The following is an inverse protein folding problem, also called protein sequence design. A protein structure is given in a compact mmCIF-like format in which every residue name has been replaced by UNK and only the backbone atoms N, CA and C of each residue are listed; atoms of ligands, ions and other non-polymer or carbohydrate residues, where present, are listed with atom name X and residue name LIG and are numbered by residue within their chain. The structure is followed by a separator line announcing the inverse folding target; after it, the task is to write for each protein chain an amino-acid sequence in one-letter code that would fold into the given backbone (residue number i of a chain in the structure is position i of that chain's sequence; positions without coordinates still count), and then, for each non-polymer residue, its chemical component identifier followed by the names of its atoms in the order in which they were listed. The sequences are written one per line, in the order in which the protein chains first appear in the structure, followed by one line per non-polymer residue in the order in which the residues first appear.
data_IF_376995455527
#
_entry.id   IF_376995455527
#
_cell.length_a   1.000
_cell.length_b   1.000
_cell.length_c   1.000
_cell.angle_alpha   90.00
_cell.angle_beta   90.00
_cell.angle_gamma   90.00
#
_symmetry.space_group_name_H-M   'P 1'
#
loop_
_entity.id
_entity.type
_entity.pdbx_description
1 polymer ?
#
# COMPACT_ATOMS: atom_id res chain seq x y z
N UNK A 1 13.90 22.77 5.52
CA UNK A 1 13.30 23.78 4.99
C UNK A 1 13.82 23.69 3.21
N UNK A 2 15.23 23.48 3.00
CA UNK A 2 15.48 23.51 1.89
C UNK A 2 15.59 21.93 0.81
N UNK A 3 15.53 20.88 1.93
CA UNK A 3 15.35 19.65 1.51
C UNK A 3 14.03 19.27 0.52
N UNK A 4 12.96 19.99 1.59
CA UNK A 4 11.75 19.83 0.76
C UNK A 4 11.87 20.57 -0.74
N UNK A 5 12.35 21.65 -0.98
CA UNK A 5 12.25 22.18 -2.16
C UNK A 5 12.54 21.37 -3.43
N UNK A 6 13.76 20.93 -2.70
CA UNK A 6 14.35 19.66 -3.74
C UNK A 6 13.92 18.50 -4.59
N UNK A 7 13.13 17.84 -3.16
CA UNK A 7 12.12 16.50 -3.33
C UNK A 7 11.03 17.09 -4.72
N UNK A 8 10.26 18.61 -4.43
CA UNK A 8 9.72 19.26 -4.47
C UNK A 8 9.86 19.11 -6.22
N UNK A 9 11.09 19.69 -6.47
CA UNK A 9 11.61 19.88 -7.74
C UNK A 9 12.04 18.74 -8.62
N UNK A 10 12.43 17.61 -8.07
CA UNK A 10 12.37 16.35 -8.24
C UNK A 10 11.08 15.80 -9.30
N UNK A 11 10.11 16.15 -8.49
CA UNK A 11 8.69 15.69 -8.88
C UNK A 11 8.60 16.66 -9.92
N UNK A 12 8.92 18.04 -10.16
CA UNK A 12 8.79 18.29 -11.62
C UNK A 12 9.47 18.28 -12.79
N UNK A 13 10.67 17.59 -12.69
CA UNK A 13 11.59 17.00 -13.38
C UNK A 13 11.32 15.62 -14.33
N UNK A 14 9.75 15.49 -14.38
CA UNK A 14 9.06 14.47 -15.42
C UNK A 14 9.65 15.29 -16.72
N UNK A 15 10.05 14.13 -17.73
CA UNK A 15 10.33 14.23 -19.25
C UNK A 15 8.48 14.67 -19.65
N UNK A 16 8.78 15.48 -21.19
CA UNK A 16 7.70 15.40 -21.69
C UNK A 16 6.12 14.93 -21.46
N UNK A 17 5.27 15.20 -21.66
CA UNK A 17 3.96 14.35 -21.32
C UNK A 17 3.46 13.74 -22.66
N UNK A 18 3.82 12.40 -22.61
CA UNK A 18 4.00 11.61 -24.10
C UNK A 18 2.69 10.71 -23.60
N UNK A 19 1.24 10.91 -23.96
CA UNK A 19 0.60 9.94 -24.10
C UNK A 19 0.71 9.34 -23.08
N UNK A 20 0.16 9.22 -21.77
CA UNK A 20 0.30 8.62 -20.02
C UNK A 20 -0.31 7.73 -20.30
N UNK A 21 -0.05 6.19 -20.64
CA UNK A 21 -0.93 4.81 -20.37
C UNK A 21 -1.48 4.68 -18.76
N UNK A 22 -2.79 4.76 -18.34
CA UNK A 22 -3.25 4.94 -17.70
C UNK A 22 -4.23 3.57 -17.37
N UNK A 23 -3.70 3.04 -15.99
CA UNK A 23 -4.96 1.72 -15.30
C UNK A 23 -5.41 2.05 -14.22
N UNK A 24 -6.45 1.47 -13.62
CA UNK A 24 -7.22 1.11 -12.84
C UNK A 24 -7.04 -0.09 -12.12
N UNK A 25 -7.32 -0.51 -11.03
CA UNK A 25 -6.76 -1.90 -10.62
C UNK A 25 -7.44 -1.90 -8.90
N UNK A 26 -7.97 -3.25 -9.00
CA UNK A 26 -8.48 -3.92 -7.75
C UNK A 26 -7.78 -5.03 -7.31
N UNK A 27 -7.53 -5.72 -6.29
CA UNK A 27 -6.62 -6.96 -5.88
C UNK A 27 -8.07 -7.91 -5.49
N UNK A 28 -8.01 -8.98 -5.83
CA UNK A 28 -9.16 -9.75 -5.34
C UNK A 28 -9.18 -10.45 -4.41
N UNK A 29 -7.43 -10.98 -3.91
CA UNK A 29 -7.52 -11.21 -2.55
C UNK A 29 -7.84 -10.19 -1.30
N UNK A 30 -7.51 -9.23 -1.12
CA UNK A 30 -8.25 -8.25 -0.76
C UNK A 30 -9.30 -8.13 -0.39
N UNK A 31 -10.19 -7.73 -1.53
CA UNK A 31 -11.80 -7.53 -1.62
C UNK A 31 -12.10 -9.30 -0.94
N UNK A 32 -11.46 -10.20 -1.33
CA UNK A 32 -11.94 -11.73 -0.60
C UNK A 32 -11.79 -11.78 0.98
N UNK A 33 -10.92 -11.11 1.34
CA UNK A 33 -10.40 -10.97 3.19
C UNK A 33 -11.26 -9.21 3.53
N UNK A 34 -12.53 -8.74 2.67
CA UNK A 34 -13.11 -7.63 3.03
C UNK A 34 -12.51 -6.69 2.89
N UNK A 35 -11.71 -6.20 2.46
CA UNK A 35 -11.38 -4.72 2.45
C UNK A 35 -10.82 -4.65 1.20
N UNK A 36 -11.74 -3.94 0.72
CA UNK A 36 -12.24 -2.82 -0.41
C UNK A 36 -10.85 -2.59 -0.81
N UNK A 37 -10.36 -2.10 -2.16
CA UNK A 37 -9.16 -1.57 -2.20
C UNK A 37 -9.55 -1.26 -4.03
N UNK A 38 -8.92 -0.20 -4.50
CA UNK A 38 -8.55 0.63 -5.62
C UNK A 38 -7.01 1.22 -5.39
N UNK A 39 -6.72 0.93 -6.66
CA UNK A 39 -5.25 1.17 -7.46
C UNK A 39 -5.19 2.11 -9.25
N UNK A 40 -4.53 3.08 -8.97
CA UNK A 40 -4.12 3.25 -10.16
C UNK A 40 -2.76 3.56 -10.64
N UNK A 41 -2.26 2.59 -11.77
CA UNK A 41 -1.24 3.02 -12.88
C UNK A 41 -0.48 3.66 -13.90
N UNK A 42 0.62 4.71 -13.20
CA UNK A 42 0.77 5.45 -14.75
C UNK A 42 2.10 4.89 -15.11
N UNK A 43 1.75 4.92 -16.43
CA UNK A 43 3.10 4.73 -17.46
C UNK A 43 3.80 5.80 -16.82
N UNK A 44 5.36 5.79 -16.42
CA UNK A 44 5.70 6.68 -16.32
C UNK A 44 7.47 6.98 -17.44
N UNK A 45 7.64 5.74 -18.16
CA UNK A 45 8.51 5.91 -19.11
C UNK A 45 8.42 4.64 -19.81
N UNK A 46 9.52 4.22 -20.99
CA UNK A 46 9.65 2.78 -21.60
C UNK A 46 8.94 1.77 -20.96
N UNK A 47 10.21 1.67 -19.68
CA UNK A 47 9.80 0.18 -18.98
C UNK A 47 9.39 0.60 -17.45
N UNK A 48 9.24 1.94 -17.26
CA UNK A 48 8.48 2.11 -15.71
C UNK A 48 7.16 2.60 -15.55
N UNK A 49 6.46 2.32 -14.74
CA UNK A 49 5.43 2.69 -14.06
C UNK A 49 5.34 2.94 -12.53
N UNK A 50 4.15 3.93 -12.23
CA UNK A 50 4.06 4.35 -10.98
C UNK A 50 2.52 3.41 -10.59
N UNK A 51 2.98 2.67 -9.39
CA UNK A 51 1.12 2.33 -9.25
C UNK A 51 1.05 2.97 -7.57
N UNK A 52 -0.23 3.43 -7.40
CA UNK A 52 -0.55 4.05 -6.25
C UNK A 52 -2.30 3.73 -5.79
N UNK A 53 -1.66 2.55 -4.93
CA UNK A 53 -3.14 2.09 -4.28
C UNK A 53 -3.24 2.22 -3.21
N UNK A 54 -4.58 2.50 -2.84
CA UNK A 54 -5.55 2.72 -0.94
C UNK A 54 -6.46 1.41 -1.14
N UNK A 55 -6.51 1.03 0.16
CA UNK A 55 -7.35 -0.29 0.23
C UNK A 55 -7.70 -0.15 2.02
N UNK A 56 -8.93 -0.85 2.30
CA UNK A 56 -9.61 0.05 3.53
C UNK A 56 -10.78 -0.99 3.94
N UNK A 57 -11.02 -1.50 5.47
CA UNK A 57 -12.06 -2.09 5.88
C UNK A 57 -12.25 -1.58 7.29
N UNK A 58 -13.82 -1.90 7.57
CA UNK A 58 -14.74 -0.67 9.13
C UNK A 58 -15.11 -2.35 9.59
N UNK A 59 -14.97 -3.61 9.07
CA UNK A 59 -16.07 -4.65 9.31
C UNK A 59 -15.14 -5.78 8.67
N UNK A 60 -14.44 -6.71 8.97
CA UNK A 60 -13.39 -7.57 8.70
C UNK A 60 -14.43 -8.88 9.30
N UNK A 61 -15.52 -9.90 8.30
CA UNK A 61 -15.85 -11.35 9.19
C UNK A 61 -16.95 -10.86 10.28
N UNK A 62 -17.34 -9.72 10.66
CA UNK A 62 -18.11 -9.24 11.70
C UNK A 62 -17.62 -8.99 12.83
N UNK A 63 -16.12 -8.89 12.75
CA UNK A 63 -15.69 -7.70 13.81
C UNK A 63 -15.04 -6.57 13.45
N UNK A 64 -15.58 -5.82 14.37
CA UNK A 64 -15.17 -4.03 14.11
C UNK A 64 -13.37 -3.84 13.76
N UNK A 65 -12.96 -4.09 12.42
CA UNK A 65 -12.01 -3.17 12.48
C UNK A 65 -11.63 -2.73 11.28
N UNK A 66 -11.40 -1.73 12.03
CA UNK A 66 -11.15 0.24 10.68
C UNK A 66 -9.44 0.23 10.73
N UNK A 67 -9.21 -0.23 8.66
CA UNK A 67 -8.04 -0.29 8.28
C UNK A 67 -8.19 0.71 7.15
N UNK A 68 -7.30 1.90 7.52
CA UNK A 68 -6.89 2.50 5.95
C UNK A 68 -5.66 2.08 5.66
N UNK A 69 -5.25 2.08 4.31
CA UNK A 69 -3.83 1.88 3.97
C UNK A 69 -3.46 2.33 2.45
N UNK A 70 -2.32 3.10 2.12
CA UNK A 70 -2.04 3.62 1.18
C UNK A 70 -0.52 2.78 0.39
N UNK A 71 -0.24 2.53 -0.75
CA UNK A 71 0.82 1.54 -0.94
C UNK A 71 1.30 2.48 -2.34
N UNK A 72 2.14 3.24 -2.46
CA UNK A 72 2.82 3.78 -3.51
C UNK A 72 3.69 2.65 -4.10
N UNK A 73 4.15 2.24 -5.24
CA UNK A 73 4.93 1.69 -5.72
C UNK A 73 5.65 2.03 -7.05
N UNK A 74 6.98 1.89 -7.36
CA UNK A 74 7.61 2.22 -8.59
C UNK A 74 7.65 0.63 -8.92
N UNK A 75 7.75 0.42 -10.35
CA UNK A 75 7.65 -0.66 -11.16
C UNK A 75 8.65 -0.43 -12.17
N UNK A 76 9.73 -1.63 -12.67
CA UNK A 76 10.41 -1.94 -13.77
C UNK A 76 10.24 -2.78 -14.28
N UNK A 77 9.52 -2.74 -15.85
CA UNK A 77 9.07 -3.83 -16.56
C UNK A 77 10.54 -4.43 -17.62
N UNK A 78 10.49 -5.96 -17.24
CA UNK A 78 11.34 -6.34 -18.15
C UNK A 78 11.47 -6.05 -19.78
N UNK A 79 9.95 -6.73 -20.13
CA UNK A 79 9.76 -7.38 -21.51
C UNK A 79 9.57 -5.46 -22.60
N UNK A 80 10.17 -4.43 -21.96
CA UNK A 80 10.24 -2.93 -23.01
C UNK A 80 9.12 -2.57 -23.32
N UNK A 81 7.80 -2.67 -22.45
CA UNK A 81 6.57 -2.18 -22.52
C UNK A 81 6.12 -2.37 -20.87
N UNK A 82 5.46 -1.26 -20.41
CA UNK A 82 4.53 -1.42 -18.99
C UNK A 82 3.45 -2.04 -18.94
N UNK A 83 3.17 -2.44 -18.00
CA UNK A 83 1.95 -3.50 -17.98
C UNK A 83 1.99 -4.74 -18.86
N UNK A 84 2.85 -5.53 -19.03
CA UNK A 84 3.08 -6.46 -19.67
C UNK A 84 3.96 -7.12 -18.93
N UNK A 85 3.86 -8.95 -18.78
CA UNK A 85 4.88 -10.06 -18.50
C UNK A 85 5.35 -9.60 -16.88
N UNK A 86 7.15 -9.92 -16.48
CA UNK A 86 7.56 -9.56 -15.06
C UNK A 86 7.79 -8.00 -15.09
N UNK A 87 7.58 -7.86 -13.70
CA UNK A 87 8.21 -6.65 -13.53
C UNK A 87 8.89 -7.01 -11.94
N UNK A 88 9.46 -6.28 -11.54
CA UNK A 88 10.36 -5.60 -10.28
C UNK A 88 9.66 -4.49 -9.59
N UNK A 89 9.88 -4.16 -8.28
CA UNK A 89 9.20 -2.89 -7.97
C UNK A 89 9.60 -3.00 -6.61
N UNK A 90 9.45 -1.51 -6.06
CA UNK A 90 10.04 -0.63 -4.76
C UNK A 90 8.81 -0.34 -3.95
N UNK A 91 7.89 -1.07 -3.09
CA UNK A 91 6.83 0.01 -2.41
C UNK A 91 6.90 0.70 -1.41
N UNK A 92 6.08 1.65 -0.79
CA UNK A 92 6.39 1.81 0.29
C UNK A 92 4.52 1.86 0.91
N UNK A 93 4.20 1.19 1.99
CA UNK A 93 3.38 1.16 2.87
C UNK A 93 3.06 1.52 4.12
N UNK A 94 1.89 2.34 4.00
CA UNK A 94 1.58 3.36 4.91
C UNK A 94 0.19 3.06 5.35
N UNK A 95 0.04 2.46 6.58
CA UNK A 95 -1.29 2.18 7.15
C UNK A 95 -1.98 2.49 8.74
N UNK A 96 -3.08 2.65 8.75
CA UNK A 96 -3.51 2.87 10.42
C UNK A 96 -4.42 1.83 10.59
N UNK A 97 -4.44 1.53 11.35
CA UNK A 97 -5.59 0.41 11.86
C UNK A 97 -6.10 0.80 13.83
N UNK A 98 -7.78 0.22 13.37
CA UNK A 98 -8.24 0.61 14.84
C UNK A 98 -9.01 -0.99 15.35
N UNK A 99 -8.44 -1.90 15.52
CA UNK A 99 -8.87 -3.22 15.57
C UNK A 99 -9.13 -3.26 16.47
N UNK A 100 -10.55 -4.15 16.92
CA UNK A 100 -10.99 -4.28 18.58
C UNK A 100 -11.43 -6.29 18.42
N UNK A 101 -9.93 -7.07 18.96
CA UNK A 101 -10.50 -8.67 19.27
C UNK A 101 -10.76 -8.86 20.84
N UNK A 102 -11.90 -9.15 20.72
CA UNK A 102 -12.69 -9.75 22.13
C UNK A 102 -12.59 -8.45 22.90
N UNK A 103 -11.34 -8.41 24.13
CA UNK A 103 -11.17 -7.37 25.00
C UNK A 103 -9.91 -6.93 24.88
N UNK A 104 -9.48 -6.69 23.57
CA UNK A 104 -8.03 -6.03 23.37
C UNK A 104 -8.42 -5.09 21.89
N UNK A 105 -8.25 -3.88 22.27
CA UNK A 105 -8.14 -2.51 21.24
C UNK A 105 -6.46 -2.14 20.71
N UNK A 106 -6.24 -2.88 19.73
CA UNK A 106 -5.28 -2.17 18.65
C UNK A 106 -5.31 -1.06 17.67
N UNK A 107 -4.62 0.01 18.33
CA UNK A 107 -5.02 1.03 17.47
C UNK A 107 -3.16 1.49 17.30
N UNK A 108 -3.01 1.72 16.14
CA UNK A 108 -1.79 1.98 15.43
C UNK A 108 -1.60 2.55 14.04
N UNK A 109 -0.09 3.25 13.49
CA UNK A 109 0.31 2.98 12.53
C UNK A 109 1.35 1.96 11.98
N UNK A 110 1.07 1.47 10.87
CA UNK A 110 2.13 0.75 10.70
C UNK A 110 2.84 1.75 9.43
N UNK A 111 4.15 1.88 9.17
CA UNK A 111 4.72 1.90 7.73
C UNK A 111 5.91 0.92 7.72
N UNK A 112 6.22 0.76 6.13
CA UNK A 112 7.17 -0.54 5.23
C UNK A 112 7.59 0.18 4.04
N UNK A 113 8.43 -0.48 3.78
CA UNK A 113 9.25 -0.39 2.15
C UNK A 113 9.75 -1.94 2.05
N UNK A 114 10.01 -1.80 1.05
CA UNK A 114 10.39 -3.39 0.26
C UNK A 114 10.23 -3.73 -0.78
N UNK A 115 10.53 -4.49 -1.71
CA UNK A 115 10.79 -4.89 -2.73
C UNK A 115 9.57 -6.07 -3.36
N UNK A 116 9.40 -5.91 -4.50
CA UNK A 116 7.60 -6.20 -5.30
C UNK A 116 8.31 -7.07 -6.43
N UNK A 117 7.72 -8.03 -6.47
CA UNK A 117 7.81 -8.75 -7.72
C UNK A 117 6.70 -9.23 -8.39
N UNK A 118 5.99 -8.90 -9.96
CA UNK A 118 4.78 -9.66 -9.92
C UNK A 118 4.93 -9.97 -11.93
N UNK A 119 3.77 -10.57 -12.25
CA UNK A 119 3.61 -10.92 -13.20
C UNK A 119 2.15 -10.62 -14.07
N UNK A 120 2.03 -9.84 -14.96
CA UNK A 120 0.79 -9.33 -15.39
C UNK A 120 0.94 -10.36 -17.15
N UNK A 121 -0.77 -10.89 -17.09
CA UNK A 121 -1.33 -11.56 -18.04
C UNK A 121 -2.56 -10.45 -18.85
N UNK A 122 -1.77 -10.38 -20.35
CA UNK A 122 -2.59 -9.47 -20.86
C UNK A 122 -3.73 -10.34 -21.57
N UNK A 123 -5.32 -10.23 -20.85
CA UNK A 123 -6.82 -10.74 -20.94
C UNK A 123 -6.69 -10.18 -22.85
N UNK A 124 -6.82 -8.86 -22.86
CA UNK A 124 -7.21 -8.35 -23.86
C UNK A 124 -6.24 -6.77 -23.85
N UNK A 125 -6.69 -6.27 -24.93
CA UNK A 125 -6.24 -4.75 -25.22
C UNK A 125 -6.08 -3.59 -24.40
N UNK A 126 -6.78 -3.84 -23.44
CA UNK A 126 -7.01 -2.87 -22.09
C UNK A 126 -7.57 -4.06 -20.99
N UNK A 127 -7.56 -5.12 -20.88
CA UNK A 127 -7.95 -5.86 -19.37
C UNK A 127 -6.98 -6.95 -19.33
N UNK A 128 -6.49 -6.54 -18.43
CA UNK A 128 -4.63 -7.36 -17.69
C UNK A 128 -5.77 -7.62 -16.07
N UNK A 129 -4.46 -9.44 -16.11
CA UNK A 129 -4.75 -10.14 -14.51
C UNK A 129 -3.08 -10.28 -14.47
N UNK A 130 -2.98 -9.39 -12.87
CA UNK A 130 -1.50 -9.67 -12.17
C UNK A 130 -1.08 -10.31 -11.26
N UNK A 131 -0.46 -11.08 -11.24
CA UNK A 131 -0.14 -11.48 -9.61
C UNK A 131 0.99 -11.21 -9.17
N UNK A 132 1.23 -10.90 -8.27
CA UNK A 132 2.25 -10.26 -7.41
C UNK A 132 2.88 -10.55 -5.59
N UNK A 133 3.61 -10.65 -5.48
CA UNK A 133 4.11 -10.76 -3.85
C UNK A 133 5.18 -9.83 -3.70
N UNK A 134 5.09 -9.23 -2.52
CA UNK A 134 6.44 -8.10 -2.03
C UNK A 134 6.75 -8.48 -0.93
N UNK A 135 8.29 -8.29 -0.08
CA UNK A 135 8.57 -8.63 1.57
C UNK A 135 9.26 -7.34 1.40
N UNK A 136 9.49 -7.08 2.31
CA UNK A 136 9.93 -5.70 3.27
C UNK A 136 9.76 -5.63 5.01
N UNK A 137 10.67 -4.45 5.09
CA UNK A 137 10.42 -4.25 6.33
C UNK A 137 9.25 -3.15 6.83
N UNK A 138 8.60 -3.49 7.76
CA UNK A 138 7.52 -2.84 8.40
C UNK A 138 7.78 -1.99 9.67
N UNK A 139 7.93 -0.65 9.72
CA UNK A 139 8.40 -0.80 11.08
C UNK A 139 6.71 -0.01 11.67
N UNK A 140 6.32 -0.77 12.90
CA UNK A 140 4.93 -0.29 13.69
C UNK A 140 5.16 0.48 14.81
N UNK A 141 3.78 1.17 15.25
CA UNK A 141 4.04 2.14 16.53
C UNK A 141 2.22 1.52 16.65
N UNK A 142 2.49 1.06 17.73
CA UNK A 142 0.80 0.77 18.12
C UNK A 142 0.79 0.86 19.57
N UNK A 143 -0.10 0.87 19.91
CA UNK A 143 -0.95 1.09 21.44
C UNK A 143 -1.92 -0.58 21.70
N UNK A 144 -1.49 -0.87 23.05
CA UNK A 144 -2.41 -2.23 23.40
C UNK A 144 -3.28 -1.77 24.44
N UNK A 145 -4.22 -1.70 24.49
CA UNK A 145 -5.50 -1.60 25.92
C UNK A 145 -6.58 -2.74 26.00
N UNK A 146 -6.79 -3.03 27.31
CA UNK A 146 -7.91 -3.95 27.69
C UNK A 146 -9.11 -3.21 27.55
N UNK A 147 -9.98 -3.58 27.45
CA UNK A 147 -11.61 -3.13 27.38
C UNK A 147 -12.09 -2.69 29.19
N UNK A 148 -11.86 -3.24 30.06
CA UNK A 148 -12.62 -3.33 31.04
C UNK A 148 -11.39 -2.69 32.16
N UNK A 149 -9.81 -2.11 31.41
CA UNK A 149 -9.55 -1.49 32.73
C UNK A 149 -9.70 0.25 32.22
N UNK A 150 -9.81 1.28 33.11
CA UNK A 150 -9.84 2.57 32.84
C UNK A 150 -8.55 2.88 33.10
N UNK A 151 -7.58 2.40 32.43
CA UNK A 151 -6.19 2.86 32.26
C UNK A 151 -6.31 4.28 31.51
N UNK A 152 -6.62 5.22 32.26
CA UNK A 152 -5.98 7.04 32.02
C UNK A 152 -4.85 6.59 31.19
N UNK A 153 -5.20 6.85 29.95
CA UNK A 153 -4.10 7.71 29.29
C UNK A 153 -2.45 7.75 29.86
N UNK A 154 -1.86 6.22 29.45
CA UNK A 154 -0.04 7.07 29.79
C UNK A 154 -0.04 8.42 28.98
N UNK A 155 -0.20 9.62 29.89
CA UNK A 155 -0.06 11.04 29.67
C UNK A 155 1.74 11.30 29.93
N UNK A 156 2.48 11.19 29.53
CA UNK A 156 4.11 11.61 29.79
C UNK A 156 3.77 13.04 29.52
N UNK A 157 3.72 14.59 29.93
CA UNK A 157 3.98 15.22 29.59
C UNK A 157 2.73 15.89 27.93
N UNK A 158 1.84 15.38 28.49
CA UNK A 158 0.48 15.57 27.28
C UNK A 158 0.48 15.34 26.24
N UNK A 159 1.00 13.97 25.96
CA UNK A 159 1.40 13.28 24.63
C UNK A 159 1.22 11.65 24.80
N UNK A 160 0.31 11.26 24.10
CA UNK A 160 -0.06 10.13 24.47
C UNK A 160 0.30 9.13 23.56
N UNK A 161 1.19 8.48 24.22
CA UNK A 161 2.47 7.36 24.11
C UNK A 161 2.14 6.47 23.24
N UNK A 162 2.94 5.68 22.27
CA UNK A 162 2.68 3.94 22.56
C UNK A 162 3.11 3.11 22.92
N UNK A 163 3.00 2.28 23.61
CA UNK A 163 3.50 1.24 24.43
C UNK A 163 4.10 0.01 23.59
N UNK A 164 3.86 -0.12 22.47
CA UNK A 164 5.44 -0.79 21.55
C UNK A 164 5.84 -0.63 19.99
N UNK A 165 6.16 -0.31 20.01
CA UNK A 165 7.58 0.06 18.52
C UNK A 165 8.60 -1.04 18.35
N UNK A 166 8.65 -1.46 17.21
CA UNK A 166 9.36 -1.72 16.46
C UNK A 166 9.64 -2.02 15.15
N UNK A 167 10.07 -3.04 14.53
CA UNK A 167 10.45 -3.61 13.19
C UNK A 167 10.45 -5.21 12.59
N UNK A 168 9.60 -5.37 11.71
CA UNK A 168 9.57 -6.64 11.37
C UNK A 168 9.82 -6.82 9.76
N UNK A 169 10.57 -8.14 9.11
CA UNK A 169 10.08 -8.47 7.98
C UNK A 169 8.84 -9.50 7.68
N UNK A 170 8.04 -8.52 7.33
CA UNK A 170 6.76 -9.43 6.42
C UNK A 170 6.48 -9.04 5.15
N UNK A 171 5.48 -10.12 4.75
CA UNK A 171 4.88 -9.55 3.42
C UNK A 171 4.11 -8.46 3.39
N UNK A 172 4.73 -7.46 2.17
CA UNK A 172 3.97 -5.92 2.46
C UNK A 172 2.91 -6.10 1.28
N UNK A 173 2.99 -6.71 0.26
CA UNK A 173 2.24 -7.20 -0.87
C UNK A 173 2.13 -8.59 -1.22
N UNK A 174 0.56 -8.75 -1.58
CA UNK A 174 0.12 -9.75 -2.10
C UNK A 174 -0.68 -9.80 -2.98
N UNK A 175 -1.47 -10.44 -3.93
CA UNK A 175 -2.41 -10.16 -4.67
C UNK A 175 -2.30 -11.17 -5.96
N UNK A 176 -3.93 -10.78 -6.23
CA UNK A 176 -4.32 -11.01 -8.42
C UNK A 176 -5.29 -10.10 -8.05
N UNK A 177 -4.60 -9.39 -8.96
CA UNK A 177 -5.72 -8.03 -9.33
C UNK A 177 -5.90 -7.62 -10.62
N UNK A 178 -7.01 -7.49 -10.92
CA UNK A 178 -7.37 -6.96 -12.05
C UNK A 178 -7.42 -5.68 -12.50
N UNK A 179 -6.63 -5.65 -13.86
CA UNK A 179 -6.27 -4.11 -14.21
C UNK A 179 -7.19 -3.74 -15.34
N UNK A 180 -7.43 -2.44 -15.58
CA UNK A 180 -8.27 -2.47 -16.68
C UNK A 180 -7.42 -0.75 -17.37
N UNK A 181 -6.91 -1.06 -18.20
CA UNK A 181 -6.34 0.60 -19.03
C UNK A 181 -7.32 1.80 -19.70
N UNK A 182 -7.16 2.28 -19.62
CA UNK A 182 -8.18 3.48 -20.01
C UNK A 182 -8.06 4.70 -21.41
N UNK A 183 -6.62 4.40 -21.19
CA UNK A 183 -5.90 5.18 -22.34
C UNK A 183 -4.54 4.45 -22.80
#
# INVERSE_FOLDING_TARGET
MQLVFATLLLLCAAPALHAQQIAIKTNGLMLAAMAPNAGCEFVVGERSSIDLSAFGSVNIYGNKAKILGFQPEYRYWFNGRPMTREYVGIAALGTTYDITWGEQVYKGDAFGAGITFGYALNLNKRLNVEFYGGFGAVYFNQKQHYKTDNLDDYVENGVTQANANGYKLLPIKLGVSISYILK
#
